data_IF_549581324892
#
_entry.id   IF_549581324892
#
_cell.length_a   1.000
_cell.length_b   1.000
_cell.length_c   1.000
_cell.angle_alpha   90.00
_cell.angle_beta   90.00
_cell.angle_gamma   90.00
#
_symmetry.space_group_name_H-M   'P 1'
#
loop_
_entity.id
_entity.type
_entity.pdbx_description
1 polymer ?
#
# COMPACT_ATOMS: atom_id res chain seq x y z
N UNK A 1 30.51 22.12 5.90
CA UNK A 1 29.53 21.44 6.77
C UNK A 1 28.53 22.33 6.16
N UNK A 2 27.48 22.24 5.70
CA UNK A 2 26.23 21.53 5.40
C UNK A 2 24.81 21.16 5.71
N UNK A 3 24.16 21.15 6.48
CA UNK A 3 23.29 20.07 6.92
C UNK A 3 21.66 20.05 5.88
N UNK A 4 22.32 18.83 5.10
CA UNK A 4 21.22 18.89 3.63
C UNK A 4 19.73 18.17 4.63
N UNK A 5 19.23 18.82 5.20
CA UNK A 5 17.77 18.37 5.73
C UNK A 5 16.64 18.79 5.64
N UNK A 6 17.00 19.90 5.14
CA UNK A 6 15.22 20.76 4.31
C UNK A 6 14.97 19.30 2.90
N UNK A 7 15.24 17.92 3.56
CA UNK A 7 14.13 17.06 3.80
C UNK A 7 13.19 16.71 3.34
N UNK A 8 13.62 15.40 2.11
CA UNK A 8 12.71 14.85 1.57
C UNK A 8 10.93 14.75 1.75
N UNK A 9 10.55 14.78 3.67
CA UNK A 9 9.31 15.21 3.67
C UNK A 9 8.78 16.33 3.45
N UNK A 10 9.07 17.41 3.40
CA UNK A 10 9.20 18.82 3.12
C UNK A 10 8.40 18.69 1.92
N UNK A 11 9.48 17.98 0.66
CA UNK A 11 9.13 17.97 -0.94
C UNK A 11 7.58 17.29 -0.77
N UNK A 12 7.51 16.14 0.12
CA UNK A 12 6.24 15.14 -0.58
C UNK A 12 4.87 15.63 0.58
N UNK A 13 4.98 16.69 1.62
CA UNK A 13 4.41 17.48 2.25
C UNK A 13 3.51 18.35 1.42
N UNK A 14 4.62 19.19 0.50
CA UNK A 14 3.87 19.86 -0.68
C UNK A 14 3.58 18.98 -1.81
N UNK A 15 3.77 17.95 -2.25
CA UNK A 15 2.94 17.67 -3.21
C UNK A 15 1.55 16.99 -3.06
N UNK A 16 1.49 16.33 -1.81
CA UNK A 16 0.20 15.76 -0.72
C UNK A 16 -0.55 17.28 -1.08
N UNK A 17 -0.49 18.39 -0.83
CA UNK A 17 -1.21 20.01 -0.68
C UNK A 17 -1.49 19.87 -1.94
N UNK A 18 -0.75 19.93 -3.04
CA UNK A 18 -1.03 19.97 -4.67
C UNK A 18 -2.31 19.21 -4.99
N UNK A 19 -2.12 17.55 -4.38
CA UNK A 19 -3.22 16.79 -4.78
C UNK A 19 -4.44 16.78 -4.20
N UNK A 20 -4.18 17.26 -3.02
CA UNK A 20 -5.56 17.78 -2.02
C UNK A 20 -6.39 18.85 -3.10
N UNK A 21 -5.43 19.84 -3.06
CA UNK A 21 -6.04 21.20 -4.43
C UNK A 21 -6.82 20.85 -5.31
N UNK A 22 -6.28 19.94 -5.79
CA UNK A 22 -6.72 19.76 -7.51
C UNK A 22 -7.67 18.71 -7.00
N UNK A 23 -7.77 17.86 -6.29
CA UNK A 23 -8.90 16.89 -6.30
C UNK A 23 -10.75 17.20 -5.23
N UNK A 24 -11.62 17.64 -5.91
CA UNK A 24 -12.66 17.97 -5.36
C UNK A 24 -13.13 16.64 -4.34
N UNK A 25 -12.66 15.62 -4.36
CA UNK A 25 -13.06 14.25 -3.41
C UNK A 25 -12.40 14.25 -2.26
N UNK A 26 -11.15 14.51 -2.38
CA UNK A 26 -10.26 14.34 -1.39
C UNK A 26 -10.38 15.68 -0.61
N UNK A 27 -10.91 16.94 -1.26
CA UNK A 27 -10.89 18.42 -0.04
C UNK A 27 -12.11 18.08 1.10
N UNK A 28 -11.62 18.55 2.17
CA UNK A 28 -11.81 18.22 3.50
C UNK A 28 -12.10 16.83 4.16
N UNK A 29 -11.36 15.95 3.38
CA UNK A 29 -11.57 14.26 4.46
C UNK A 29 -9.70 13.74 4.65
N UNK A 30 -8.65 14.43 3.83
CA UNK A 30 -7.19 14.79 4.67
C UNK A 30 -6.79 16.15 4.86
N UNK A 31 -5.91 16.16 5.83
CA UNK A 31 -4.85 16.89 5.78
C UNK A 31 -3.69 16.87 5.17
N UNK A 32 -2.52 17.36 4.86
CA UNK A 32 -1.75 16.75 3.74
C UNK A 32 -0.68 15.62 4.14
N UNK A 33 -0.40 15.99 5.65
CA UNK A 33 0.05 14.57 6.59
C UNK A 33 -0.31 13.04 6.72
N UNK A 34 -2.25 13.58 6.89
CA UNK A 34 -2.85 12.35 6.73
C UNK A 34 -2.65 11.79 5.24
N UNK A 35 -2.57 12.41 4.02
CA UNK A 35 -2.75 11.74 3.00
C UNK A 35 -1.12 10.98 2.91
N UNK A 36 -0.15 11.75 3.07
CA UNK A 36 0.78 11.02 3.48
C UNK A 36 1.59 9.96 4.01
N UNK A 37 0.62 9.72 5.25
CA UNK A 37 0.53 8.68 6.12
C UNK A 37 -0.25 7.47 5.31
N UNK A 38 -1.26 7.91 4.81
CA UNK A 38 -2.34 7.44 4.00
C UNK A 38 -1.74 6.21 2.72
N UNK A 39 -0.94 7.19 1.76
CA UNK A 39 0.04 6.68 0.86
C UNK A 39 1.13 5.85 1.46
N UNK A 40 1.27 6.08 2.60
CA UNK A 40 2.35 5.53 3.27
C UNK A 40 2.35 4.24 3.37
N UNK A 41 1.42 3.87 4.02
CA UNK A 41 0.21 2.60 4.32
C UNK A 41 0.40 2.22 3.25
N UNK A 42 -0.84 2.81 2.57
CA UNK A 42 -1.13 1.68 1.12
C UNK A 42 0.80 1.11 0.46
N UNK A 43 1.51 1.83 0.11
CA UNK A 43 2.73 1.60 -0.49
C UNK A 43 3.55 0.07 0.31
N UNK A 44 3.16 0.63 1.39
CA UNK A 44 3.82 -0.83 2.47
C UNK A 44 2.67 -2.32 2.47
N UNK A 45 1.56 -1.88 2.32
CA UNK A 45 0.86 -2.84 2.39
C UNK A 45 0.07 -3.64 1.39
N UNK A 46 -0.02 -3.03 0.01
CA UNK A 46 -0.79 -3.30 -1.06
C UNK A 46 -0.33 -4.42 -1.61
N UNK A 47 -0.88 -5.20 -1.64
CA UNK A 47 -1.17 -7.00 -2.66
C UNK A 47 -2.08 -6.44 -4.17
N UNK A 48 -0.61 -7.08 -4.66
CA UNK A 48 -1.06 -6.82 -6.63
C UNK A 48 -0.25 -8.49 -6.94
N UNK A 49 -0.80 -9.02 -8.03
CA UNK A 49 -0.40 -9.77 -8.36
C UNK A 49 -0.43 -9.28 -10.01
N UNK A 50 1.29 -9.40 -10.26
CA UNK A 50 1.24 -9.43 -12.15
C UNK A 50 2.23 -10.62 -12.36
N UNK A 51 1.96 -11.95 -11.57
CA UNK A 51 2.42 -13.18 -11.99
C UNK A 51 1.16 -13.61 -13.03
N UNK A 52 -0.32 -13.92 -12.32
CA UNK A 52 -1.20 -14.19 -13.05
C UNK A 52 -1.74 -13.41 -14.05
N UNK A 53 -1.57 -13.23 -15.46
CA UNK A 53 -2.39 -12.41 -16.15
C UNK A 53 -3.68 -11.71 -16.15
N UNK A 54 -5.06 -12.60 -15.96
CA UNK A 54 -6.09 -13.12 -15.40
C UNK A 54 -6.59 -11.78 -13.77
N UNK A 55 -5.20 -11.72 -13.32
CA UNK A 55 -5.20 -11.03 -11.81
C UNK A 55 -4.76 -9.72 -11.96
N UNK A 56 -4.71 -9.41 -13.15
CA UNK A 56 -3.40 -7.73 -13.95
C UNK A 56 -4.51 -6.64 -13.10
N UNK A 57 -5.40 -6.67 -12.69
CA UNK A 57 -6.57 -5.47 -12.33
C UNK A 57 -7.11 -5.97 -10.81
N UNK A 58 -6.57 -6.86 -10.15
CA UNK A 58 -6.46 -6.72 -8.87
C UNK A 58 -5.73 -6.18 -8.05
N UNK A 59 -5.80 -5.23 -7.42
CA UNK A 59 -5.31 -4.44 -6.65
C UNK A 59 -6.24 -3.98 -5.14
N UNK A 60 -5.53 -4.24 -4.12
CA UNK A 60 -6.23 -3.76 -2.82
C UNK A 60 -5.24 -3.77 -1.52
N UNK A 61 -5.62 -3.44 -0.71
CA UNK A 61 -5.39 -3.42 0.86
C UNK A 61 -6.02 -3.96 1.46
N UNK A 62 -5.56 -5.25 1.58
CA UNK A 62 -6.17 -6.35 2.59
C UNK A 62 -5.49 -6.08 3.74
N UNK A 63 -6.46 -5.67 5.41
CA UNK A 63 -6.15 -5.74 7.00
C UNK A 63 -6.25 -6.95 7.25
N UNK A 64 -6.38 -7.99 6.86
CA UNK A 64 -6.03 -9.18 7.51
C UNK A 64 -4.65 -9.82 6.95
N UNK A 65 -4.38 -9.65 5.58
CA UNK A 65 -3.53 -9.60 4.74
C UNK A 65 -1.92 -8.85 5.57
N UNK A 66 -2.08 -7.49 5.61
CA UNK A 66 -0.94 -6.25 6.47
C UNK A 66 -0.88 -6.93 7.55
N UNK A 67 -0.95 -8.03 7.74
CA UNK A 67 -0.54 -8.52 9.42
C UNK A 67 0.48 -9.60 9.32
N UNK A 68 0.56 -10.11 8.32
CA UNK A 68 1.51 -11.15 8.17
C UNK A 68 2.63 -10.61 7.64
N UNK A 69 3.78 -11.66 8.44
CA UNK A 69 5.04 -10.79 8.39
C UNK A 69 6.06 -11.88 7.47
N UNK A 70 6.88 -11.33 6.61
CA UNK A 70 8.03 -12.01 5.87
C UNK A 70 8.62 -12.96 6.43
N UNK A 71 8.92 -13.39 5.75
CA UNK A 71 9.69 -15.26 5.75
C UNK A 71 10.22 -15.56 4.60
N UNK A 72 11.40 -15.79 4.32
CA UNK A 72 11.97 -17.14 3.44
C UNK A 72 11.44 -18.07 3.28
N UNK A 73 11.03 -18.99 4.15
CA UNK A 73 10.56 -19.77 4.78
C UNK A 73 9.31 -19.90 4.85
N UNK A 74 8.11 -19.65 4.21
CA UNK A 74 6.58 -19.15 4.95
C UNK A 74 5.78 -20.61 5.24
N UNK A 75 5.11 -20.10 5.95
CA UNK A 75 4.34 -21.78 5.98
C UNK A 75 2.92 -21.67 5.59
N UNK A 76 2.59 -19.86 4.84
CA UNK A 76 1.60 -19.39 4.00
C UNK A 76 1.79 -19.00 2.96
N UNK A 77 1.16 -19.44 1.52
CA UNK A 77 0.90 -18.73 0.41
C UNK A 77 -0.28 -17.66 0.37
N UNK A 78 -0.53 -17.17 -1.00
CA UNK A 78 -1.77 -16.03 -1.41
C UNK A 78 -1.87 -16.52 -2.56
N UNK A 79 -3.29 -15.89 -2.92
CA UNK A 79 -3.53 -15.87 -4.70
C UNK A 79 -4.88 -15.14 -4.30
N UNK A 80 -5.42 -14.22 -5.61
CA UNK A 80 -6.48 -14.28 -6.11
C UNK A 80 -7.41 -14.88 -6.48
N UNK A 81 -8.64 -14.94 -5.94
CA UNK A 81 -9.81 -15.68 -6.93
C UNK A 81 -10.35 -14.99 -7.98
N UNK A 82 -10.66 -15.48 -8.71
CA UNK A 82 -11.31 -15.46 -9.90
C UNK A 82 -12.10 -13.89 -9.56
N UNK A 83 -12.81 -13.71 -8.86
CA UNK A 83 -14.19 -12.54 -8.16
C UNK A 83 -12.98 -11.19 -7.66
N UNK A 84 -11.89 -11.82 -7.60
CA UNK A 84 -10.34 -10.33 -6.82
C UNK A 84 -10.47 -10.81 -5.66
N UNK A 85 -10.93 -11.58 -4.93
CA UNK A 85 -10.72 -11.64 -3.40
C UNK A 85 -9.17 -12.50 -2.43
N UNK A 86 -8.82 -12.26 -1.79
CA UNK A 86 -7.33 -12.48 -1.21
C UNK A 86 -7.62 -13.76 -0.45
N UNK A 87 -6.83 -14.84 -1.01
CA UNK A 87 -7.41 -16.44 -0.21
C UNK A 87 -5.49 -16.44 -0.03
N UNK A 88 -5.66 -17.01 1.32
CA UNK A 88 -4.48 -17.57 2.05
C UNK A 88 -4.51 -19.17 1.91
N UNK A 89 -2.89 -20.08 2.36
CA UNK A 89 -3.45 -21.42 1.67
C UNK A 89 -1.93 -21.61 2.71
N UNK A 90 -2.03 -22.45 3.53
CA UNK A 90 -1.28 -23.36 4.54
C UNK A 90 -0.55 -24.19 3.38
N UNK A 91 0.37 -23.73 3.02
CA UNK A 91 1.52 -24.63 2.23
C UNK A 91 2.84 -25.71 2.82
N UNK A 92 2.93 -25.08 4.43
CA UNK A 92 3.02 -26.19 5.35
C UNK A 92 2.61 -26.66 6.50
N UNK A 93 2.46 -27.45 7.41
CA UNK A 93 1.99 -27.50 8.56
C UNK A 93 1.94 -26.46 9.48
N UNK A 94 0.99 -25.66 10.39
CA UNK A 94 0.80 -24.95 11.46
C UNK A 94 1.33 -25.66 12.94
#
# INVERSE_FOLDING_TARGET
MSRPGCSQVDANLRAADEVLASSAELQGRFDAKDLLRFLHIVDLNIHRDDEIAEHADFTGIFVFGSKFSHSCAPNCAWSFSKEGRLQYHAIRPI
#
